data_IF_838542737968
#
_entry.id   IF_838542737968
#
_cell.length_a   1.000
_cell.length_b   1.000
_cell.length_c   1.000
_cell.angle_alpha   90.00
_cell.angle_beta   90.00
_cell.angle_gamma   90.00
#
_symmetry.space_group_name_H-M   'P 1'
#
loop_
_entity.id
_entity.type
_entity.pdbx_description
1 polymer ?
#
# COMPACT_ATOMS: atom_id res chain seq x y z
N UNK A 1 11.34 21.42 -16.55
CA UNK A 1 10.67 21.47 -15.10
C UNK A 1 10.55 19.70 -14.69
N UNK A 2 11.07 19.92 -13.61
CA UNK A 2 11.16 18.24 -12.78
C UNK A 2 10.15 18.14 -12.08
N UNK A 3 9.25 17.57 -12.47
CA UNK A 3 8.07 16.83 -11.84
C UNK A 3 8.42 16.43 -10.53
N UNK A 4 7.64 16.50 -9.44
CA UNK A 4 8.75 15.76 -8.46
C UNK A 4 7.66 14.68 -8.48
N UNK A 5 7.66 13.71 -9.06
CA UNK A 5 6.81 12.63 -9.80
C UNK A 5 6.57 11.48 -8.10
N UNK A 6 7.78 11.19 -6.96
CA UNK A 6 8.13 10.29 -5.97
C UNK A 6 6.78 10.71 -4.66
N UNK A 7 6.44 11.78 -4.51
CA UNK A 7 6.07 12.40 -3.36
C UNK A 7 4.36 12.09 -3.69
N UNK A 8 3.81 12.39 -4.64
CA UNK A 8 2.49 12.95 -5.38
C UNK A 8 2.21 11.37 -5.67
N UNK A 9 2.76 10.30 -6.18
CA UNK A 9 2.15 8.51 -6.55
C UNK A 9 1.77 7.91 -5.12
N UNK A 10 2.82 8.63 -4.35
CA UNK A 10 2.26 7.44 -3.11
C UNK A 10 1.49 8.24 -2.01
N UNK A 11 1.68 9.56 -1.90
CA UNK A 11 0.49 10.37 -1.42
C UNK A 11 -0.85 10.46 -1.69
N UNK A 12 -0.98 9.48 -3.06
CA UNK A 12 -2.01 9.12 -3.77
C UNK A 12 -2.59 7.80 -3.18
N UNK A 13 -1.08 6.60 -3.00
CA UNK A 13 -1.64 5.75 -2.13
C UNK A 13 -2.24 5.96 -0.98
N UNK A 14 -1.78 6.37 -0.25
CA UNK A 14 -2.41 7.26 1.29
C UNK A 14 -3.57 7.63 0.92
N UNK A 15 -4.32 8.07 -0.14
CA UNK A 15 -5.50 8.50 0.05
C UNK A 15 -6.39 7.83 -0.53
N UNK A 16 -6.27 6.86 -1.26
CA UNK A 16 -6.58 5.46 -1.62
C UNK A 16 -6.81 4.82 -0.31
N UNK A 17 -5.90 4.62 0.52
CA UNK A 17 -5.33 3.62 1.74
C UNK A 17 -6.67 4.48 3.01
N UNK A 18 -7.04 5.67 3.11
CA UNK A 18 -7.39 6.65 4.26
C UNK A 18 -9.10 6.12 3.57
N UNK A 19 -9.41 6.18 2.16
CA UNK A 19 -10.96 6.03 1.66
C UNK A 19 -10.95 5.09 1.72
N UNK A 20 -10.57 3.99 1.03
CA UNK A 20 -10.82 2.39 1.25
C UNK A 20 -11.27 2.30 3.16
N UNK A 21 -10.57 2.12 3.64
CA UNK A 21 -10.60 2.26 5.51
C UNK A 21 -11.76 2.90 5.98
N UNK A 22 -12.09 4.27 5.37
CA UNK A 22 -13.11 4.88 5.86
C UNK A 22 -14.49 4.11 5.33
N UNK A 23 -14.52 3.52 4.34
CA UNK A 23 -15.62 3.37 3.27
C UNK A 23 -15.82 1.55 4.06
N UNK A 24 -14.72 0.94 4.62
CA UNK A 24 -14.73 -0.24 5.33
C UNK A 24 -14.69 -1.29 4.26
N UNK A 25 -13.66 -1.04 2.97
CA UNK A 25 -13.69 -1.86 1.62
C UNK A 25 -13.50 -2.89 2.04
N UNK A 26 -13.77 -4.36 1.08
CA UNK A 26 -13.03 -5.55 1.23
C UNK A 26 -11.75 -5.29 0.77
N UNK A 27 -10.80 -5.94 1.46
CA UNK A 27 -9.30 -6.01 1.27
C UNK A 27 -8.79 -6.10 -0.26
N UNK A 28 -9.93 -7.06 -1.29
CA UNK A 28 -9.61 -7.49 -2.01
C UNK A 28 -9.67 -6.56 -3.20
N UNK A 29 -10.60 -5.82 -3.18
CA UNK A 29 -11.13 -4.07 -3.97
C UNK A 29 -10.03 -3.58 -3.17
N UNK A 30 -9.62 -3.24 -2.43
CA UNK A 30 -8.46 -1.89 -1.64
C UNK A 30 -7.28 -2.39 -2.71
N UNK A 31 -6.80 -3.62 -3.04
CA UNK A 31 -5.79 -4.24 -3.42
C UNK A 31 -5.71 -3.94 -4.71
N UNK A 32 -7.12 -4.12 -5.28
CA UNK A 32 -7.43 -3.55 -6.83
C UNK A 32 -7.44 -2.17 -7.36
N UNK A 33 -7.58 -1.58 -6.39
CA UNK A 33 -7.66 0.16 -6.38
C UNK A 33 -6.41 0.48 -6.41
N UNK A 34 -4.75 0.26 -5.38
CA UNK A 34 -3.73 0.25 -5.26
C UNK A 34 -2.95 0.05 -6.07
N UNK A 35 -3.41 -1.58 -6.93
CA UNK A 35 -2.69 -2.02 -7.99
C UNK A 35 -2.79 -1.74 -9.28
N UNK A 36 -4.15 -0.71 -9.47
CA UNK A 36 -4.40 -0.13 -11.00
C UNK A 36 -4.17 1.36 -10.59
N UNK A 37 -4.36 2.21 -9.63
CA UNK A 37 -3.08 3.49 -10.12
C UNK A 37 -1.29 3.23 -9.50
N UNK A 38 -0.98 2.03 -8.72
CA UNK A 38 0.66 1.77 -9.61
C UNK A 38 0.91 1.79 -10.84
N UNK A 39 0.06 1.00 -11.38
CA UNK A 39 -0.08 0.47 -13.02
C UNK A 39 0.12 1.47 -13.64
N UNK A 40 -1.09 2.65 -13.18
CA UNK A 40 -1.12 3.63 -14.58
C UNK A 40 -0.03 4.66 -14.22
N UNK A 41 0.63 4.89 -12.97
CA UNK A 41 2.00 5.38 -12.80
C UNK A 41 3.04 4.59 -13.34
N UNK A 42 3.12 3.41 -13.96
CA UNK A 42 4.33 2.56 -14.51
C UNK A 42 4.81 2.00 -13.36
N UNK A 43 4.65 1.95 -12.03
CA UNK A 43 4.99 1.34 -11.19
C UNK A 43 4.80 -0.48 -11.27
N UNK A 44 6.08 -1.45 -11.46
CA UNK A 44 6.27 -2.57 -11.08
C UNK A 44 5.77 -3.05 -9.81
N UNK A 45 5.25 -4.28 -9.98
CA UNK A 45 4.89 -5.19 -8.72
C UNK A 45 5.43 -6.34 -9.01
N UNK A 46 5.59 -7.01 -7.50
CA UNK A 46 5.76 -6.48 -6.31
C UNK A 46 6.71 -5.26 -5.99
N UNK A 47 6.12 -3.65 -5.15
CA UNK A 47 6.73 -2.87 -5.34
C UNK A 47 7.41 -3.20 -4.00
N UNK A 48 9.06 -2.58 -3.89
CA UNK A 48 9.68 -2.63 -2.40
C UNK A 48 9.29 -1.22 -1.33
N UNK A 49 9.10 -0.22 -2.64
CA UNK A 49 8.78 1.32 -1.69
C UNK A 49 7.30 1.28 -1.28
N UNK A 50 6.04 0.57 -2.19
CA UNK A 50 5.14 0.09 -1.18
C UNK A 50 5.19 -0.54 0.05
N UNK A 51 5.70 -1.33 0.02
CA UNK A 51 5.68 -2.37 1.39
C UNK A 51 6.28 -1.39 2.57
N UNK A 52 7.06 -0.27 2.47
CA UNK A 52 7.67 0.55 3.17
C UNK A 52 6.62 1.70 3.75
N UNK A 53 6.15 2.22 2.33
CA UNK A 53 5.17 3.09 2.84
C UNK A 53 4.06 2.33 3.55
N UNK A 54 3.53 1.27 3.17
CA UNK A 54 2.35 0.67 3.89
C UNK A 54 2.60 -0.05 5.11
N UNK A 55 4.07 -0.46 5.79
CA UNK A 55 4.26 -0.37 7.26
C UNK A 55 4.47 0.35 7.84
N UNK A 56 5.24 1.29 7.17
CA UNK A 56 5.31 2.82 7.65
C UNK A 56 3.98 3.52 8.64
N UNK A 57 2.91 3.28 7.60
CA UNK A 57 1.73 3.93 7.81
C UNK A 57 0.95 3.45 8.96
N UNK A 58 0.87 2.05 8.83
CA UNK A 58 0.23 1.21 9.85
C UNK A 58 0.61 0.48 10.87
N UNK A 59 1.94 1.12 10.89
CA UNK A 59 2.74 0.79 12.44
C UNK A 59 2.60 2.13 13.38
N UNK A 60 2.19 3.56 12.06
CA UNK A 60 2.30 4.56 13.15
C UNK A 60 1.44 5.43 12.88
N UNK A 61 0.40 5.64 12.04
CA UNK A 61 -0.69 6.42 11.74
C UNK A 61 -1.79 5.60 11.87
N UNK A 62 -1.47 4.12 11.63
CA UNK A 62 -2.92 3.60 10.71
C UNK A 62 -3.54 2.08 11.83
N UNK A 63 -2.96 1.85 12.68
CA UNK A 63 -3.02 0.91 13.37
C UNK A 63 -3.91 0.13 13.85
N UNK A 64 -4.75 0.18 12.80
CA UNK A 64 -5.95 -0.92 12.82
C UNK A 64 -6.65 -1.54 12.16
N UNK A 65 -7.14 -3.17 12.64
CA UNK A 65 -7.58 -4.32 12.44
C UNK A 65 -7.45 -4.25 10.89
N UNK A 66 -8.21 -3.32 10.08
CA UNK A 66 -8.21 -3.75 8.66
C UNK A 66 -7.62 -3.37 7.44
N UNK A 67 -6.46 -2.23 8.66
CA UNK A 67 -5.60 -2.34 7.98
C UNK A 67 -4.35 -3.53 7.65
N UNK A 68 -4.40 -3.83 8.69
CA UNK A 68 -3.71 -5.18 8.70
C UNK A 68 -4.15 -6.40 7.81
N UNK A 69 -5.51 -6.74 7.98
CA UNK A 69 -5.71 -7.65 6.49
C UNK A 69 -5.63 -7.15 5.38
N UNK A 70 -5.86 -5.46 5.06
CA UNK A 70 -5.04 -5.28 3.83
C UNK A 70 -3.30 -5.58 3.86
N UNK A 71 -3.14 -5.15 4.58
CA UNK A 71 -1.22 -5.82 4.07
C UNK A 71 -1.13 -7.35 4.17
N UNK A 72 -1.89 -8.14 4.88
CA UNK A 72 -2.28 -9.39 4.35
C UNK A 72 -2.17 -9.75 3.07
N UNK A 73 -3.21 -8.73 2.72
CA UNK A 73 -4.40 -9.41 0.89
C UNK A 73 -2.55 -8.63 0.62
N UNK A 74 -2.10 -7.88 0.01
CA UNK A 74 -1.62 -6.99 -0.60
C UNK A 74 -0.13 -7.58 -0.51
N UNK A 75 0.17 -8.89 0.51
CA UNK A 75 1.29 -9.91 -0.07
C UNK A 75 0.87 -10.91 -0.34
N UNK A 76 -0.72 -11.35 -0.30
CA UNK A 76 -1.25 -12.74 -1.14
C UNK A 76 -1.68 -12.40 -2.44
N UNK A 77 -2.19 -10.85 -2.52
CA UNK A 77 -2.20 -10.31 -4.50
C UNK A 77 -0.60 -10.34 -5.32
N UNK A 78 0.39 -10.54 -4.56
CA UNK A 78 1.87 -10.25 -5.04
C UNK A 78 2.02 -8.73 -5.56
N UNK A 79 1.37 -7.45 -4.38
CA UNK A 79 1.37 -6.26 -4.65
C UNK A 79 2.66 -5.81 -3.95
N UNK A 80 3.12 -6.27 -2.62
CA UNK A 80 3.86 -6.07 -1.75
C UNK A 80 5.29 -7.18 -1.64
N UNK A 81 6.57 -7.35 -1.52
CA UNK A 81 7.15 -8.43 -1.23
C UNK A 81 7.09 -9.02 0.30
N UNK A 82 6.62 -10.50 0.21
CA UNK A 82 6.00 -10.95 1.48
C UNK A 82 7.32 -11.32 2.70
N UNK A 83 8.80 -11.39 2.18
CA UNK A 83 9.83 -11.26 2.89
C UNK A 83 10.18 -9.60 3.42
N UNK A 84 10.09 -9.12 2.62
CA UNK A 84 10.12 -7.52 3.22
C UNK A 84 9.06 -7.08 4.11
N UNK A 85 7.84 -7.09 3.63
CA UNK A 85 7.14 -7.01 4.40
C UNK A 85 6.91 -7.48 5.86
N UNK A 86 7.29 -8.55 6.44
CA UNK A 86 7.67 -9.56 7.61
C UNK A 86 8.48 -8.83 7.88
N UNK A 87 9.68 -9.00 7.05
CA UNK A 87 11.01 -8.08 8.55
C UNK A 87 10.78 -6.70 8.46
N UNK A 88 10.48 -5.62 7.95
CA UNK A 88 9.60 -4.59 8.66
C UNK A 88 9.07 -4.51 9.61
N UNK A 89 7.68 -5.27 9.32
CA UNK A 89 7.09 -5.49 10.85
C UNK A 89 7.59 -5.84 11.85
N UNK A 90 8.69 -6.85 11.83
CA UNK A 90 9.63 -7.19 13.09
C UNK A 90 11.03 -6.69 13.60
N UNK A 91 11.12 -5.41 12.56
CA UNK A 91 12.13 -4.28 12.86
C UNK A 91 11.68 -3.69 13.89
#
# INVERSE_FOLDING_TARGET
>A
MAVSVPTALWDGVLDITKRCQKKREEPFLWAIQISGHLNMCGVSLPSVELAHILVFHICWDNNVPIAWKYLEQSISSKIAPPILVLSLVSA
#
